data_IF_016051892458
#
_entry.id   IF_016051892458
#
_cell.length_a   1.000
_cell.length_b   1.000
_cell.length_c   1.000
_cell.angle_alpha   90.00
_cell.angle_beta   90.00
_cell.angle_gamma   90.00
#
_symmetry.space_group_name_H-M   'P 1'
#
loop_
_entity.id
_entity.type
_entity.pdbx_description
1 polymer ?
#
# COMPACT_ATOMS: atom_id res chain seq x y z
N UNK A 1 -12.89 3.30 29.90
CA UNK A 1 -12.34 4.88 30.12
C UNK A 1 -11.70 4.45 28.67
N UNK A 2 -11.47 5.22 28.04
CA UNK A 2 -10.76 5.53 26.67
C UNK A 2 -8.98 6.30 27.16
N UNK A 3 -8.08 5.92 26.27
CA UNK A 3 -6.67 6.41 26.58
C UNK A 3 -6.77 7.42 26.09
N UNK A 4 -5.99 8.32 27.06
CA UNK A 4 -5.94 9.52 26.50
C UNK A 4 -4.51 10.06 26.41
N UNK A 5 -3.65 9.96 25.27
CA UNK A 5 -2.41 10.76 25.26
C UNK A 5 -2.08 12.00 24.76
N UNK A 6 -1.44 12.96 25.02
CA UNK A 6 -1.40 14.06 23.85
C UNK A 6 -0.81 13.83 22.59
N UNK A 7 -0.59 12.51 22.01
CA UNK A 7 -0.08 12.52 20.40
C UNK A 7 -1.90 12.41 20.12
N UNK A 8 -1.13 12.64 18.21
CA UNK A 8 -2.31 13.07 17.95
C UNK A 8 -2.90 11.56 17.38
N UNK A 9 -3.05 10.07 17.55
CA UNK A 9 -3.37 8.75 17.21
C UNK A 9 -3.40 8.29 18.82
N UNK A 10 -3.43 9.17 20.31
CA UNK A 10 -3.18 8.87 21.30
C UNK A 10 -5.00 8.24 21.64
N UNK A 11 -5.90 9.34 21.00
CA UNK A 11 -7.25 9.15 21.61
C UNK A 11 -8.13 8.12 20.73
N UNK A 12 -9.18 7.12 21.38
CA UNK A 12 -10.07 6.36 20.88
C UNK A 12 -10.61 7.10 20.06
N UNK A 13 -11.23 8.30 20.00
CA UNK A 13 -11.34 9.16 19.00
C UNK A 13 -11.00 9.07 17.23
N UNK A 14 -9.61 9.82 17.55
CA UNK A 14 -8.47 9.51 16.74
C UNK A 14 -7.78 8.13 16.05
N UNK A 15 -8.17 7.47 16.88
CA UNK A 15 -8.31 5.96 16.51
C UNK A 15 -9.32 5.39 15.28
N UNK A 16 -10.45 6.27 15.52
CA UNK A 16 -11.37 5.37 15.09
C UNK A 16 -11.78 6.29 13.80
N UNK A 17 -11.15 7.20 13.86
CA UNK A 17 -11.34 8.28 12.72
C UNK A 17 -10.01 7.20 11.61
N UNK A 18 -8.84 7.12 12.41
CA UNK A 18 -7.79 6.48 11.63
C UNK A 18 -8.36 5.45 10.70
N UNK A 19 -8.77 4.44 11.71
CA UNK A 19 -9.48 3.41 11.02
C UNK A 19 -10.40 3.63 9.90
N UNK A 20 -11.28 4.55 9.69
CA UNK A 20 -12.41 4.79 8.96
C UNK A 20 -11.50 5.37 7.71
N UNK A 21 -10.52 5.91 7.79
CA UNK A 21 -9.42 6.68 6.59
C UNK A 21 -9.40 5.00 5.78
N UNK A 22 -8.51 4.43 6.32
CA UNK A 22 -7.65 3.13 6.43
C UNK A 22 -8.61 2.35 5.20
N UNK A 23 -9.94 1.68 6.25
CA UNK A 23 -10.99 0.93 5.99
C UNK A 23 -11.45 1.56 4.19
N UNK A 24 -11.64 2.65 4.39
CA UNK A 24 -12.07 3.33 2.72
C UNK A 24 -10.65 3.40 1.90
N UNK A 25 -9.74 3.47 1.96
CA UNK A 25 -8.49 3.29 1.34
C UNK A 25 -8.50 1.67 0.90
N UNK A 26 -8.61 0.83 1.47
CA UNK A 26 -9.09 -0.52 1.45
C UNK A 26 -10.26 -0.64 0.28
N UNK A 27 -11.39 -0.67 1.06
CA UNK A 27 -12.51 -0.90 -0.12
C UNK A 27 -12.38 -0.02 -1.68
N UNK A 28 -12.02 1.17 -1.51
CA UNK A 28 -11.79 1.94 -2.89
C UNK A 28 -10.58 1.42 -3.77
N UNK A 29 -9.72 0.38 -3.29
CA UNK A 29 -9.09 -0.59 -3.91
C UNK A 29 -9.98 -1.62 -4.47
N UNK A 30 -10.68 -2.54 -3.26
CA UNK A 30 -11.23 -3.67 -3.06
C UNK A 30 -12.18 -3.40 -4.97
N UNK A 31 -13.16 -2.03 -4.67
CA UNK A 31 -14.28 -2.29 -5.50
C UNK A 31 -13.25 -2.13 -6.75
N UNK A 32 -12.17 -1.11 -7.23
CA UNK A 32 -11.62 -1.04 -8.50
C UNK A 32 -10.85 -2.32 -9.16
N UNK A 33 -10.34 -3.35 -8.21
CA UNK A 33 -9.93 -4.56 -8.56
C UNK A 33 -11.16 -5.75 -8.84
N UNK A 34 -12.34 -5.55 -7.75
CA UNK A 34 -13.62 -6.38 -8.16
C UNK A 34 -14.07 -5.96 -10.05
N UNK A 35 -14.30 -4.60 -10.42
CA UNK A 35 -14.75 -3.58 -11.39
C UNK A 35 -14.44 -4.83 -13.01
N UNK A 36 -14.59 -3.73 -13.73
CA UNK A 36 -14.08 -3.64 -15.27
C UNK A 36 -12.51 -3.66 -15.15
N UNK A 37 -12.11 -4.68 -15.32
CA UNK A 37 -10.22 -4.54 -15.86
C UNK A 37 -10.00 -3.21 -16.43
N UNK A 38 -10.96 -2.69 -17.28
CA UNK A 38 -10.31 -1.89 -18.25
C UNK A 38 -10.13 -0.49 -17.31
N UNK A 39 -10.73 -0.20 -15.43
CA UNK A 39 -10.53 0.95 -14.69
C UNK A 39 -8.90 1.03 -14.71
N UNK A 40 -8.62 -0.01 -14.44
CA UNK A 40 -7.11 -0.09 -14.03
C UNK A 40 -6.03 0.15 -15.19
N UNK A 41 -6.54 -0.05 -16.34
CA UNK A 41 -5.29 0.13 -17.34
C UNK A 41 -4.66 1.89 -16.90
N UNK A 42 -3.14 1.62 -17.44
CA UNK A 42 -2.24 2.26 -17.28
C UNK A 42 -2.77 4.16 -17.11
N UNK A 43 -3.55 4.38 -18.50
CA UNK A 43 -3.70 5.59 -18.28
C UNK A 43 -5.55 6.04 -17.81
N UNK A 44 -5.94 5.55 -17.13
CA UNK A 44 -6.87 4.78 -16.54
C UNK A 44 -6.99 5.80 -15.00
N UNK A 45 -8.29 6.64 -14.47
CA UNK A 45 -7.85 6.66 -13.03
C UNK A 45 -7.67 5.79 -11.88
N UNK A 46 -8.40 4.54 -11.88
CA UNK A 46 -7.44 3.48 -10.87
C UNK A 46 -6.17 2.95 -11.60
N UNK A 47 -5.58 2.86 -12.43
CA UNK A 47 -4.58 2.30 -13.40
C UNK A 47 -3.43 3.08 -12.37
N UNK A 48 -3.67 4.68 -11.91
CA UNK A 48 -2.73 5.22 -10.79
C UNK A 48 -3.00 5.65 -9.79
N UNK A 49 -4.27 5.43 -8.96
CA UNK A 49 -4.67 5.39 -7.66
C UNK A 49 -4.43 4.48 -6.82
N UNK A 50 -4.74 3.23 -7.51
CA UNK A 50 -4.15 1.76 -6.73
C UNK A 50 -3.41 2.01 -6.46
N UNK A 51 -1.93 1.57 -7.28
CA UNK A 51 -0.79 1.86 -6.45
C UNK A 51 -0.20 2.89 -6.04
N UNK A 52 -1.07 3.83 -5.45
CA UNK A 52 -1.03 5.48 -4.63
C UNK A 52 -1.68 4.60 -3.69
N UNK A 53 -2.69 4.33 -3.40
CA UNK A 53 -3.69 3.86 -2.01
C UNK A 53 -2.75 2.66 -1.62
N UNK A 54 -2.13 1.29 -2.24
CA UNK A 54 -1.78 0.37 -2.13
C UNK A 54 -0.09 1.20 -0.70
N UNK A 55 0.39 2.31 -1.55
CA UNK A 55 1.46 2.63 -1.11
C UNK A 55 1.16 3.31 0.41
N UNK A 56 0.00 4.26 0.60
CA UNK A 56 -0.21 5.05 1.12
C UNK A 56 -0.51 3.49 2.54
N UNK A 57 -1.36 2.47 1.94
CA UNK A 57 -1.99 1.80 3.05
C UNK A 57 -0.23 1.30 3.86
N UNK A 58 0.72 1.03 2.70
CA UNK A 58 2.19 -0.10 3.16
C UNK A 58 2.72 1.33 4.07
N UNK A 59 2.96 2.56 3.77
CA UNK A 59 3.30 3.21 4.62
C UNK A 59 2.62 3.84 6.25
N UNK A 60 1.18 3.69 6.32
CA UNK A 60 0.41 3.72 7.09
C UNK A 60 0.67 2.30 8.24
N UNK A 61 1.52 0.90 8.17
CA UNK A 61 1.37 0.36 8.29
C UNK A 61 2.90 0.11 9.05
N UNK A 62 3.67 0.80 8.24
CA UNK A 62 5.09 0.75 8.68
C UNK A 62 5.16 1.32 9.94
N UNK A 63 4.20 2.82 9.71
CA UNK A 63 4.26 3.60 10.95
C UNK A 63 3.51 2.55 12.32
N UNK A 64 2.62 1.42 12.25
CA UNK A 64 2.18 1.07 13.05
C UNK A 64 0.76 1.57 13.23
N UNK A 65 -0.09 2.35 11.94
CA UNK A 65 -1.33 3.26 12.29
C UNK A 65 -1.90 2.30 11.39
N UNK A 66 -1.75 1.10 10.62
CA UNK A 66 -2.74 0.24 9.96
C UNK A 66 -2.95 -1.23 10.61
N UNK A 67 -2.85 -1.56 11.44
CA UNK A 67 -2.48 -3.05 12.37
C UNK A 67 -3.82 -3.31 12.95
N UNK A 68 -4.48 -4.16 11.93
CA UNK A 68 -5.79 -5.20 12.00
C UNK A 68 -6.66 -4.69 11.13
N UNK A 69 -6.05 -3.86 10.16
CA UNK A 69 -7.37 -3.32 9.13
C UNK A 69 -6.91 -3.36 7.74
N UNK A 70 -5.47 -4.05 7.72
CA UNK A 70 -4.97 -4.52 6.09
C UNK A 70 -5.89 -5.49 5.90
N UNK A 71 -5.93 -5.74 4.30
CA UNK A 71 -6.65 -7.10 3.72
C UNK A 71 -4.95 -7.83 3.92
N UNK A 72 -5.94 -8.83 3.60
CA UNK A 72 -5.18 -10.17 4.10
C UNK A 72 -3.75 -10.41 2.66
N UNK A 73 -3.04 -10.86 2.81
CA UNK A 73 -1.48 -11.15 2.39
C UNK A 73 -2.16 -12.04 1.17
N UNK A 74 -2.82 -12.93 1.02
CA UNK A 74 -3.73 -13.60 -0.55
C UNK A 74 -4.38 -12.75 -1.01
N UNK A 75 -4.97 -11.61 -0.33
CA UNK A 75 -6.25 -10.70 -1.38
C UNK A 75 -5.03 -9.79 -2.02
N UNK A 76 -4.02 -9.27 -1.17
CA UNK A 76 -3.19 -8.63 -2.25
C UNK A 76 -2.43 -9.04 -3.17
N UNK A 77 -2.16 -10.69 -3.19
CA UNK A 77 -0.99 -10.89 -4.14
C UNK A 77 -2.46 -11.53 -5.14
N UNK A 78 -3.84 -11.30 -5.32
CA UNK A 78 -4.77 -11.38 -6.45
C UNK A 78 -4.62 -10.11 -6.49
N UNK A 79 -4.74 -8.85 -6.14
CA UNK A 79 -4.44 -8.11 -6.69
C UNK A 79 -3.76 -7.77 -7.43
N UNK A 80 -2.55 -8.36 -7.07
CA UNK A 80 -1.40 -7.75 -7.74
C UNK A 80 -1.32 -8.39 -9.23
N UNK A 81 -1.73 -10.23 -9.09
CA UNK A 81 -1.75 -10.35 -10.14
C UNK A 81 -2.63 -9.67 -11.37
N UNK A 82 -4.42 -9.83 -10.93
CA UNK A 82 -4.85 -8.60 -11.57
C UNK A 82 -4.74 -7.68 -12.15
N UNK A 83 -4.28 -6.63 -11.64
CA UNK A 83 -3.75 -5.99 -11.79
C UNK A 83 -2.25 -5.57 -12.98
N UNK A 84 -1.48 -6.46 -12.66
CA UNK A 84 -0.01 -6.47 -13.40
C UNK A 84 -0.73 -7.36 -14.99
N UNK A 85 -1.52 -8.23 -14.77
CA UNK A 85 -1.79 -9.04 -16.12
C UNK A 85 -2.84 -7.94 -17.16
N UNK A 86 -3.39 -6.94 -16.28
CA UNK A 86 -3.80 -5.81 -17.55
C UNK A 86 -2.87 -4.45 -17.62
N UNK A 87 -1.96 -4.17 -16.80
CA UNK A 87 -0.49 -3.35 -16.82
C UNK A 87 0.24 -3.96 -18.07
N UNK A 88 0.49 -4.79 -17.92
CA UNK A 88 1.31 -5.70 -18.83
C UNK A 88 0.81 -5.50 -20.41
N UNK A 89 -0.44 -5.62 -20.36
CA UNK A 89 -0.68 -6.03 -21.57
C UNK A 89 -1.60 -4.93 -22.46
N UNK A 90 -1.49 -4.08 -21.41
CA UNK A 90 -2.01 -2.32 -22.23
C UNK A 90 -1.22 -1.58 -22.26
N UNK A 91 -0.26 -1.53 -21.62
CA UNK A 91 0.92 -0.28 -21.50
C UNK A 91 1.85 -0.29 -22.46
N UNK A 92 2.23 -1.57 -23.63
CA UNK A 92 2.60 -0.94 -25.08
C UNK A 92 1.86 -0.42 -25.16
N UNK A 93 -0.02 -0.50 -25.44
CA UNK A 93 -0.29 0.55 -26.44
C UNK A 93 -0.28 2.19 -26.05
N UNK A 94 0.41 2.22 -25.05
CA UNK A 94 0.43 4.01 -24.99
C UNK A 94 2.06 4.33 -25.27
N UNK A 95 2.88 3.52 -26.15
CA UNK A 95 3.90 3.75 -26.32
C UNK A 95 4.63 4.17 -25.42
N UNK A 96 5.23 3.85 -24.41
CA UNK A 96 5.91 4.16 -23.24
C UNK A 96 7.68 4.22 -24.08
N UNK A 97 8.55 5.65 -23.10
CA UNK A 97 9.64 5.93 -23.50
C UNK A 97 10.41 4.68 -22.95
N UNK A 98 11.86 4.48 -23.78
CA UNK A 98 12.75 3.47 -23.53
C UNK A 98 12.90 3.05 -21.96
N UNK A 99 12.63 2.29 -21.62
CA UNK A 99 13.32 1.92 -19.83
C UNK A 99 11.87 1.70 -19.50
N UNK A 100 11.21 2.77 -19.50
CA UNK A 100 10.30 3.41 -18.52
C UNK A 100 9.22 1.89 -18.04
N UNK A 101 8.99 0.70 -18.96
CA UNK A 101 8.06 -0.45 -18.93
C UNK A 101 8.69 -1.06 -17.90
N UNK A 102 10.29 -1.32 -17.82
CA UNK A 102 11.26 -2.32 -17.09
C UNK A 102 10.86 -1.28 -15.80
N UNK A 103 10.72 -0.09 -15.63
CA UNK A 103 11.22 0.54 -14.05
C UNK A 103 10.03 0.61 -13.47
N UNK A 104 8.53 0.91 -14.16
CA UNK A 104 7.57 1.02 -13.31
C UNK A 104 6.82 -0.21 -13.04
N UNK A 105 7.49 -1.82 -14.13
CA UNK A 105 7.04 -2.86 -13.41
C UNK A 105 7.91 -2.88 -12.48
N UNK A 106 9.03 -2.73 -11.87
CA UNK A 106 9.99 -3.40 -10.89
C UNK A 106 8.90 -2.25 -9.51
N UNK A 107 8.71 -0.92 -10.19
CA UNK A 107 8.06 -0.57 -8.72
C UNK A 107 6.32 -0.74 -8.05
N UNK A 108 6.15 -1.04 -9.52
CA UNK A 108 4.36 -1.76 -8.93
C UNK A 108 4.47 -3.01 -8.46
N UNK A 109 5.72 -4.08 -8.69
CA UNK A 109 5.47 -5.61 -8.51
C UNK A 109 5.85 -4.96 -7.04
N UNK A 110 7.17 -4.21 -6.80
CA UNK A 110 7.65 -4.11 -5.29
C UNK A 110 6.79 -3.14 -4.26
N UNK A 111 5.87 -2.48 -4.84
CA UNK A 111 4.18 -1.67 -3.94
C UNK A 111 3.77 -2.84 -3.29
N UNK A 112 3.26 -3.91 -4.27
CA UNK A 112 2.28 -5.23 -3.75
C UNK A 112 2.85 -5.86 -3.05
N UNK A 113 4.24 -6.29 -2.77
CA UNK A 113 5.08 -7.24 -2.52
C UNK A 113 5.35 -6.85 -1.05
N UNK A 114 5.56 -5.38 -0.70
CA UNK A 114 5.90 -4.63 0.53
C UNK A 114 4.57 -4.69 1.34
N UNK A 115 3.00 -4.25 0.88
CA UNK A 115 1.96 -4.47 1.35
C UNK A 115 1.80 -6.07 1.98
N UNK A 116 1.76 -7.11 1.32
CA UNK A 116 1.55 -8.23 0.85
C UNK A 116 2.36 -8.53 2.03
N UNK A 117 4.16 -8.63 2.40
CA UNK A 117 4.78 -8.49 3.73
C UNK A 117 3.88 -7.84 4.61
N UNK A 118 3.15 -6.54 4.94
CA UNK A 118 3.03 -6.20 5.95
C UNK A 118 2.04 -6.67 6.30
N UNK A 119 0.90 -7.13 5.59
CA UNK A 119 -0.53 -7.60 5.67
C UNK A 119 -0.47 -9.65 6.42
N UNK A 120 1.18 -9.92 6.34
CA UNK A 120 1.50 -10.76 7.08
C UNK A 120 1.65 -10.73 7.91
N UNK A 121 2.27 -9.53 8.62
CA UNK A 121 3.17 -9.38 9.55
C UNK A 121 4.25 -9.42 9.54
N UNK A 122 5.17 -9.64 8.69
CA UNK A 122 6.53 -9.88 8.39
C UNK A 122 7.16 -8.40 8.10
N UNK A 123 6.73 -7.11 8.65
CA UNK A 123 7.39 -6.09 8.67
C UNK A 123 8.62 -6.37 9.06
N UNK A 124 9.69 -6.12 8.39
CA UNK A 124 11.02 -5.95 8.92
C UNK A 124 11.13 -4.47 9.72
N UNK A 125 11.53 -4.37 10.87
CA UNK A 125 11.50 -3.11 11.76
C UNK A 125 12.60 -2.13 10.96
N UNK A 126 11.53 -0.98 10.55
CA UNK A 126 12.19 0.15 10.04
C UNK A 126 13.57 0.59 11.25
N UNK A 127 14.71 0.68 10.33
CA UNK A 127 15.88 0.94 11.17
C UNK A 127 16.09 2.24 11.70
N UNK A 128 15.13 2.12 13.32
CA UNK A 128 15.50 2.97 14.27
C UNK A 128 16.57 4.03 14.68
N UNK A 129 16.37 5.26 14.76
CA UNK A 129 17.66 5.81 14.77
C UNK A 129 18.20 5.77 16.22
N UNK A 130 18.68 4.44 16.73
CA UNK A 130 18.94 3.88 18.24
C UNK A 130 20.26 3.41 17.92
N UNK A 131 20.82 2.82 16.84
CA UNK A 131 22.50 2.25 16.68
C UNK A 131 23.18 3.54 16.52
N UNK A 132 23.56 4.74 17.04
CA UNK A 132 24.58 5.29 16.43
C UNK A 132 24.97 6.38 17.81
N UNK A 133 24.23 5.45 19.38
CA UNK A 133 24.63 5.61 20.93
C UNK A 133 25.71 5.17 20.98
N UNK A 134 26.26 3.69 20.95
CA UNK A 134 27.25 2.83 21.72
C UNK A 134 28.41 2.53 20.77
N UNK A 135 29.29 3.77 20.14
CA UNK A 135 30.90 3.53 19.81
C UNK A 135 31.23 4.98 20.27
N UNK A 136 31.93 5.05 21.25
CA UNK A 136 32.24 5.86 21.68
C UNK A 136 32.48 5.94 23.74
N UNK A 137 33.28 5.26 23.85
CA UNK A 137 34.12 5.46 25.35
C UNK A 137 35.62 5.14 25.31
#
# INVERSE_FOLDING_TARGET
MGTWGSGNFESDTALDHLSAVVDRLVTEVAEAMAGDPVVVEPDEYWGVAVPCNLELLRVLAQAGYAHGNLPEAGVVEEWKRAFMDVWERTIDGLEPTPGFKEDRRSVLNRTFDELAEAAAGRTTPGRTAQDEGQLGA
#
